data_IF_300084709079
#
_entry.id   IF_300084709079
#
_cell.length_a   1.000
_cell.length_b   1.000
_cell.length_c   1.000
_cell.angle_alpha   90.00
_cell.angle_beta   90.00
_cell.angle_gamma   90.00
#
_symmetry.space_group_name_H-M   'P 1'
#
loop_
_entity.id
_entity.type
_entity.pdbx_description
1 polymer ?
#
# COMPACT_ATOMS: atom_id res chain seq x y z
N UNK A 1 14.34 14.35 -12.40
CA UNK A 1 14.92 12.91 -11.83
C UNK A 1 16.22 12.45 -12.30
N UNK A 2 16.89 13.07 -13.38
CA UNK A 2 17.95 12.59 -14.03
C UNK A 2 19.13 13.09 -13.73
N UNK A 3 18.96 14.11 -13.13
CA UNK A 3 19.97 15.01 -12.34
C UNK A 3 20.33 14.31 -11.00
N UNK A 4 19.16 14.27 -10.18
CA UNK A 4 19.37 13.94 -8.90
C UNK A 4 19.67 12.39 -8.69
N UNK A 5 19.92 10.98 -9.61
CA UNK A 5 19.60 9.61 -9.91
C UNK A 5 21.54 9.80 -10.81
N UNK A 6 21.97 10.65 -11.37
CA UNK A 6 23.25 10.98 -11.39
C UNK A 6 24.02 11.36 -10.48
N UNK A 7 23.70 12.37 -9.53
CA UNK A 7 24.46 12.61 -8.80
C UNK A 7 24.67 11.60 -7.51
N UNK A 8 23.11 10.38 -7.16
CA UNK A 8 23.06 9.81 -6.12
C UNK A 8 23.89 8.28 -6.35
N UNK A 9 23.58 7.85 -7.63
CA UNK A 9 24.23 6.04 -8.03
C UNK A 9 25.63 6.61 -8.93
N UNK A 10 26.14 7.61 -9.23
CA UNK A 10 27.32 7.75 -9.78
C UNK A 10 26.94 7.41 -11.33
N UNK A 11 25.96 7.02 -12.03
CA UNK A 11 25.94 6.99 -13.14
C UNK A 11 24.91 7.64 -13.80
N UNK A 12 25.05 7.31 -15.68
CA UNK A 12 24.26 8.02 -16.11
C UNK A 12 22.46 7.24 -16.48
N UNK A 13 21.70 8.06 -16.65
CA UNK A 13 20.37 7.36 -16.53
C UNK A 13 20.25 7.01 -17.59
N UNK A 14 19.31 5.55 -17.65
CA UNK A 14 19.33 4.54 -19.21
C UNK A 14 17.74 4.23 -18.95
N UNK A 15 17.48 4.01 -20.48
CA UNK A 15 16.01 3.08 -20.37
C UNK A 15 15.77 2.09 -19.44
N UNK A 16 16.09 1.71 -18.87
CA UNK A 16 16.15 0.49 -18.04
C UNK A 16 15.68 0.77 -16.41
N UNK A 17 16.59 2.24 -16.24
CA UNK A 17 15.85 2.90 -15.01
C UNK A 17 14.42 3.54 -15.35
N UNK A 18 14.19 4.13 -16.02
CA UNK A 18 12.73 4.04 -16.59
C UNK A 18 11.39 2.90 -16.38
N UNK A 19 12.09 1.50 -17.03
CA UNK A 19 11.41 0.40 -16.89
C UNK A 19 11.38 -0.26 -15.20
N UNK A 20 12.44 0.29 -14.72
CA UNK A 20 12.49 -0.19 -13.08
C UNK A 20 11.52 0.79 -12.13
N UNK A 21 11.70 1.81 -12.95
CA UNK A 21 10.57 2.74 -11.96
C UNK A 21 9.15 2.62 -11.90
N UNK A 22 9.25 2.63 -13.13
CA UNK A 22 7.66 1.95 -13.87
C UNK A 22 6.78 1.05 -13.25
N UNK A 23 7.71 0.22 -12.70
CA UNK A 23 7.42 -0.91 -11.91
C UNK A 23 7.48 -1.16 -10.31
N UNK A 24 7.40 0.38 -9.89
CA UNK A 24 7.98 0.31 -8.66
C UNK A 24 9.71 -0.02 -7.88
N UNK A 25 10.27 -0.22 -8.89
CA UNK A 25 12.17 -0.79 -8.07
C UNK A 25 13.33 0.35 -8.67
N UNK A 26 14.25 -0.64 -8.76
CA UNK A 26 15.44 0.76 -9.15
C UNK A 26 15.59 1.84 -8.04
N UNK A 27 15.51 3.11 -8.32
CA UNK A 27 15.26 4.54 -7.98
C UNK A 27 14.21 4.85 -7.06
N UNK A 28 13.41 4.31 -7.05
CA UNK A 28 12.17 4.71 -6.81
C UNK A 28 12.18 4.42 -5.14
N UNK A 29 12.62 5.43 -4.43
CA UNK A 29 13.11 5.33 -3.38
C UNK A 29 11.73 6.13 -2.56
N UNK A 30 11.04 5.47 -1.78
CA UNK A 30 9.91 5.69 -0.91
C UNK A 30 9.68 5.70 0.38
N UNK A 31 9.22 6.37 1.22
CA UNK A 31 8.87 6.04 2.57
C UNK A 31 7.47 5.38 3.19
N UNK A 32 7.63 4.58 4.05
CA UNK A 32 6.21 3.93 4.36
C UNK A 32 5.29 5.31 4.42
N UNK A 33 5.49 6.18 5.00
CA UNK A 33 4.90 7.64 5.79
C UNK A 33 4.26 8.30 4.15
N UNK A 34 5.27 8.40 3.29
CA UNK A 34 4.77 8.93 2.02
C UNK A 34 3.59 8.47 1.28
N UNK A 35 4.28 6.69 0.94
CA UNK A 35 2.94 6.05 0.71
C UNK A 35 1.49 6.03 1.53
N UNK A 36 1.78 5.69 2.86
CA UNK A 36 0.57 5.72 3.46
C UNK A 36 -0.22 7.20 3.27
N UNK A 37 0.38 8.48 3.41
CA UNK A 37 -0.13 9.78 2.79
C UNK A 37 -0.82 9.46 1.24
N UNK A 38 -0.24 8.86 0.38
CA UNK A 38 -0.77 8.83 -0.83
C UNK A 38 -1.69 8.19 -1.14
N UNK A 39 -1.97 6.99 -0.14
CA UNK A 39 -3.01 5.90 -0.04
C UNK A 39 -4.48 6.54 0.68
N UNK A 40 -4.04 7.75 1.71
CA UNK A 40 -4.95 8.76 1.71
C UNK A 40 -6.22 9.38 1.26
N UNK A 41 -5.26 9.86 0.21
CA UNK A 41 -5.59 10.55 -0.54
C UNK A 41 -6.77 9.64 -1.81
N UNK A 42 -6.22 8.46 -2.19
CA UNK A 42 -7.01 7.29 -2.45
C UNK A 42 -8.24 7.02 -2.06
N UNK A 43 -8.16 7.29 -0.57
CA UNK A 43 -9.29 6.72 0.30
C UNK A 43 -10.38 7.86 0.55
N UNK A 44 -9.81 8.68 0.93
CA UNK A 44 -10.65 10.44 0.83
C UNK A 44 -10.90 11.56 -0.41
N UNK A 45 -11.01 10.63 -1.60
CA UNK A 45 -11.39 11.34 -2.67
C UNK A 45 -10.61 12.49 -3.21
N UNK A 46 -8.87 12.35 -3.06
CA UNK A 46 -8.00 13.20 -3.40
C UNK A 46 -7.55 13.81 -2.10
N UNK A 47 -8.21 14.12 -1.17
CA UNK A 47 -7.98 14.80 0.48
C UNK A 47 -6.76 13.81 0.89
N UNK A 48 -5.46 14.59 1.46
CA UNK A 48 -5.05 14.02 2.04
C UNK A 48 -4.29 15.22 3.38
N UNK A 49 -3.58 14.58 4.70
CA UNK A 49 -2.97 15.29 5.21
C UNK A 49 -1.55 14.68 5.46
N UNK A 50 -0.73 15.70 6.24
CA UNK A 50 0.34 15.64 6.57
C UNK A 50 0.31 14.44 7.87
N UNK A 51 1.29 13.11 8.19
CA UNK A 51 1.43 12.63 9.11
C UNK A 51 1.78 13.53 10.27
N UNK A 52 1.39 13.31 11.35
CA UNK A 52 1.62 14.03 12.81
C UNK A 52 1.44 13.20 13.64
N UNK A 53 2.95 12.80 14.69
CA UNK A 53 2.70 12.38 15.75
C UNK A 53 2.01 12.75 17.19
N UNK A 54 1.46 13.89 17.50
CA UNK A 54 0.76 14.65 18.09
C UNK A 54 -0.58 14.98 17.80
N UNK A 55 -1.54 14.84 18.74
CA UNK A 55 -3.14 14.82 18.13
C UNK A 55 -3.11 16.38 17.65
N UNK A 56 -3.12 16.87 16.76
CA UNK A 56 -3.68 18.17 16.19
C UNK A 56 -4.38 18.06 15.24
N UNK A 57 -5.52 19.23 14.50
CA UNK A 57 -5.98 18.89 13.71
C UNK A 57 -5.46 19.07 12.72
N UNK A 58 -5.07 18.78 11.57
CA UNK A 58 -4.49 18.35 10.36
C UNK A 58 -4.88 19.46 9.30
N UNK A 59 -3.61 19.51 8.39
CA UNK A 59 -4.27 20.74 7.21
C UNK A 59 -4.78 19.45 6.39
N UNK A 60 -5.65 19.43 5.65
CA UNK A 60 -6.22 18.67 4.17
C UNK A 60 -5.84 19.48 3.39
N UNK A 61 -5.55 18.50 2.41
CA UNK A 61 -4.88 19.11 0.96
C UNK A 61 -5.10 17.76 -0.21
N UNK A 62 -5.56 18.92 -1.16
CA UNK A 62 -6.13 17.91 -2.51
C UNK A 62 -5.15 17.23 -3.18
N UNK A 63 -4.82 16.28 -3.56
CA UNK A 63 -3.22 15.61 -4.25
C UNK A 63 -3.65 15.04 -5.20
N UNK A 64 -4.87 14.30 -5.57
CA UNK A 64 -5.22 13.97 -6.55
C UNK A 64 -6.62 15.03 -7.14
N UNK A 65 -6.78 14.47 -8.52
CA UNK A 65 -8.01 15.16 -8.91
C UNK A 65 -8.52 13.75 -9.82
N UNK A 66 -9.40 13.10 -9.45
CA UNK A 66 -10.09 11.92 -10.24
C UNK A 66 -11.43 12.49 -10.16
N UNK A 67 -12.07 11.60 -11.17
CA UNK A 67 -13.64 11.86 -11.35
C UNK A 67 -13.82 11.23 -10.24
N UNK A 68 -15.26 10.92 -9.21
CA UNK A 68 -15.54 9.66 -8.88
C UNK A 68 -15.98 8.42 -9.57
N UNK A 69 -15.81 8.12 -10.64
CA UNK A 69 -15.82 7.42 -11.10
C UNK A 69 -14.65 6.23 -11.21
N UNK A 70 -13.42 7.67 -11.33
CA UNK A 70 -11.98 6.64 -11.24
C UNK A 70 -12.14 6.31 -10.06
N UNK A 71 -12.30 7.09 -9.03
CA UNK A 71 -12.08 6.45 -7.48
C UNK A 71 -12.54 5.19 -7.39
N UNK A 72 -14.19 4.86 -7.60
CA UNK A 72 -14.77 3.85 -7.48
C UNK A 72 -13.87 2.53 -8.04
N UNK A 73 -13.37 3.14 -9.14
CA UNK A 73 -13.09 2.36 -9.87
C UNK A 73 -11.36 1.83 -9.43
N UNK A 74 -10.80 2.51 -8.84
CA UNK A 74 -9.51 2.26 -7.94
C UNK A 74 -9.69 1.71 -7.05
N UNK A 75 -10.48 1.95 -6.73
CA UNK A 75 -11.24 1.29 -4.73
C UNK A 75 -11.65 -0.54 -4.92
N UNK A 76 -12.83 -1.06 -6.27
CA UNK A 76 -12.98 -2.30 -6.77
C UNK A 76 -11.46 -2.96 -7.20
N UNK A 77 -10.90 -2.58 -8.09
CA UNK A 77 -9.38 -2.49 -8.24
C UNK A 77 -8.41 -3.25 -7.07
N UNK A 78 -8.64 -2.62 -5.89
CA UNK A 78 -7.52 -2.59 -5.15
C UNK A 78 -8.32 -3.55 -4.06
N UNK A 79 -9.39 -3.63 -3.93
CA UNK A 79 -10.38 -4.55 -3.24
C UNK A 79 -10.00 -5.85 -3.91
N UNK A 80 -9.71 -6.27 -4.84
CA UNK A 80 -9.50 -7.56 -5.93
C UNK A 80 -8.36 -8.01 -4.75
N UNK A 81 -7.53 -7.17 -4.45
CA UNK A 81 -6.02 -7.79 -3.54
C UNK A 81 -5.90 -8.28 -2.60
N UNK A 82 -7.50 -8.50 -1.85
CA UNK A 82 -7.57 -9.43 -0.80
C UNK A 82 -8.97 -10.25 -0.91
N UNK A 83 -9.45 -9.90 -2.06
CA UNK A 83 -10.36 -11.25 -2.16
C UNK A 83 -9.94 -12.72 -2.48
N UNK A 84 -10.47 -13.04 -2.65
CA UNK A 84 -10.26 -14.67 -2.99
C UNK A 84 -9.66 -14.88 -4.57
N UNK A 85 -8.58 -15.36 -4.79
CA UNK A 85 -7.39 -15.21 -5.76
C UNK A 85 -6.83 -14.27 -6.30
N UNK A 86 -6.63 -12.75 -4.81
CA UNK A 86 -6.46 -12.11 -4.85
C UNK A 86 -4.66 -11.96 -4.21
N UNK A 87 -3.37 -11.31 -4.31
CA UNK A 87 -1.85 -11.35 -4.40
C UNK A 87 -1.97 -11.19 -2.42
N UNK A 88 -3.51 -11.10 -1.90
CA UNK A 88 -3.08 -11.17 -0.64
C UNK A 88 -4.36 -11.35 -0.20
N UNK A 89 -5.03 -12.62 -0.82
CA UNK A 89 -6.21 -13.38 0.00
C UNK A 89 -5.95 -13.69 1.30
N UNK A 90 -5.03 -13.77 1.56
CA UNK A 90 -5.25 -14.34 3.08
C UNK A 90 -5.29 -13.37 4.42
N UNK A 91 -5.08 -11.93 3.44
CA UNK A 91 -5.59 -10.39 4.90
C UNK A 91 -6.96 -10.48 4.29
N UNK A 92 -7.97 -11.35 4.14
CA UNK A 92 -9.25 -11.13 3.73
C UNK A 92 -9.57 -11.09 5.48
N UNK A 93 -10.48 -10.43 6.06
CA UNK A 93 -11.63 -10.74 6.61
C UNK A 93 -12.87 -11.02 6.86
N UNK A 94 -13.75 -11.74 7.17
CA UNK A 94 -15.01 -11.99 6.70
C UNK A 94 -16.59 -10.52 7.12
N UNK A 95 -16.17 -10.22 6.57
CA UNK A 95 -17.78 -8.86 6.34
C UNK A 95 -16.90 -7.93 6.15
N UNK A 96 -15.94 -7.35 5.87
CA UNK A 96 -14.94 -6.50 5.63
C UNK A 96 -13.93 -6.35 4.52
N UNK A 97 -14.50 -5.51 3.80
CA UNK A 97 -13.50 -5.31 2.50
C UNK A 97 -12.46 -4.38 2.12
N UNK A 98 -11.59 -5.16 2.41
CA UNK A 98 -10.15 -4.18 2.31
C UNK A 98 -9.82 -3.71 1.04
N UNK A 99 -9.43 -2.55 0.47
CA UNK A 99 -8.68 -2.11 -0.19
C UNK A 99 -7.20 -2.44 -0.64
N UNK A 100 -6.39 -2.60 -1.04
CA UNK A 100 -5.22 -2.05 -0.74
C UNK A 100 -4.05 -2.60 -2.24
N UNK A 101 -3.11 -2.91 -1.71
CA UNK A 101 -1.86 -3.12 -2.79
C UNK A 101 -0.85 -4.16 -2.12
N UNK A 102 -0.30 -5.03 -2.61
CA UNK A 102 1.16 -5.52 -1.94
C UNK A 102 2.15 -4.98 -2.74
N UNK A 103 3.59 -4.98 -2.07
CA UNK A 103 4.79 -4.97 -2.73
C UNK A 103 5.65 -5.41 -2.24
N UNK A 104 6.76 -5.58 -2.91
CA UNK A 104 8.18 -6.40 -3.04
C UNK A 104 8.70 -5.56 -3.29
N UNK A 105 10.20 -5.55 -2.87
CA UNK A 105 11.27 -4.30 -3.18
C UNK A 105 12.34 -5.45 -3.06
N UNK A 106 12.93 -5.38 -3.96
CA UNK A 106 14.30 -6.03 -4.34
C UNK A 106 15.27 -5.55 -3.41
N UNK A 107 16.22 -6.86 -2.88
CA UNK A 107 17.10 -6.66 -2.09
C UNK A 107 18.62 -6.66 -2.06
N UNK A 108 18.66 -7.54 -3.19
CA UNK A 108 20.02 -8.10 -3.06
C UNK A 108 21.34 -7.44 -2.70
N UNK A 109 22.33 -8.61 -1.77
CA UNK A 109 21.90 -9.70 -2.13
C UNK A 109 21.21 -9.87 -1.02
N UNK A 110 20.53 -9.43 -0.21
CA UNK A 110 19.98 -9.51 0.96
C UNK A 110 18.36 -10.25 0.39
N UNK A 111 17.54 -10.67 1.65
CA UNK A 111 15.71 -10.84 1.16
C UNK A 111 15.36 -9.92 0.57
N UNK A 112 14.32 -10.07 -0.04
CA UNK A 112 13.55 -8.96 -0.18
C UNK A 112 12.75 -8.00 0.26
N UNK A 113 12.25 -7.14 0.73
CA UNK A 113 11.04 -6.39 1.49
C UNK A 113 9.78 -6.16 1.30
N UNK A 114 9.01 -6.63 2.07
CA UNK A 114 7.65 -6.54 2.15
C UNK A 114 6.48 -5.38 2.53
N UNK A 115 5.81 -4.88 1.13
CA UNK A 115 5.11 -3.64 1.68
C UNK A 115 3.59 -4.42 1.46
N UNK A 116 2.67 -3.42 2.35
CA UNK A 116 1.12 -3.50 1.69
C UNK A 116 0.95 -1.88 2.62
N UNK A 117 0.38 -1.73 1.55
CA UNK A 117 -0.91 -0.28 1.78
C UNK A 117 -2.03 -0.52 1.45
N UNK A 118 -3.08 -0.26 2.38
CA UNK A 118 -4.47 -0.32 2.28
C UNK A 118 -5.70 0.05 3.28
N UNK A 119 -6.71 0.53 2.96
CA UNK A 119 -7.65 1.81 3.39
C UNK A 119 -8.85 0.24 3.63
N UNK A 120 -10.01 0.45 4.68
CA UNK A 120 -11.05 -0.03 4.83
C UNK A 120 -12.16 0.88 5.41
N UNK A 121 -13.35 0.63 5.53
CA UNK A 121 -13.98 -0.24 4.48
C UNK A 121 -13.59 0.33 2.97
N UNK A 122 -13.59 -0.70 1.98
CA UNK A 122 -13.38 -0.47 0.52
C UNK A 122 -14.22 0.77 0.33
N UNK A 123 -15.20 0.65 0.92
CA UNK A 123 -16.38 1.98 0.25
C UNK A 123 -16.69 3.01 0.70
N UNK A 124 -16.26 2.87 2.17
CA UNK A 124 -16.27 3.97 3.19
C UNK A 124 -15.25 4.10 3.63
N UNK A 125 -13.63 4.72 3.39
CA UNK A 125 -12.77 4.50 4.29
C UNK A 125 -12.63 4.35 5.32
N UNK A 126 -12.41 4.12 7.04
CA UNK A 126 -12.41 4.93 8.35
C UNK A 126 -10.76 4.50 8.55
N UNK A 127 -10.24 3.97 8.01
CA UNK A 127 -8.64 3.70 8.17
C UNK A 127 -7.70 3.44 7.15
N UNK A 128 -6.33 4.13 6.64
CA UNK A 128 -5.36 3.74 6.02
C UNK A 128 -4.56 3.22 7.12
N UNK A 129 -4.19 2.00 6.24
CA UNK A 129 -2.79 1.13 7.12
C UNK A 129 -1.35 1.02 5.95
N UNK A 130 -0.43 1.43 6.65
CA UNK A 130 1.03 0.77 6.11
C UNK A 130 2.02 0.37 6.26
N UNK A 131 1.90 -1.05 6.15
CA UNK A 131 3.07 -1.54 6.60
C UNK A 131 4.30 -1.90 5.73
N UNK A 132 5.65 -1.89 6.65
CA UNK A 132 6.81 -2.46 5.80
C UNK A 132 7.23 -3.40 6.44
N UNK A 133 7.89 -4.91 5.76
CA UNK A 133 8.93 -5.72 6.69
C UNK A 133 9.81 -5.53 5.98
N UNK A 134 10.90 -5.30 6.91
CA UNK A 134 12.58 -5.87 6.07
C UNK A 134 12.84 -7.23 6.59
N UNK A 135 13.19 -7.65 4.89
CA UNK A 135 13.09 -8.75 4.63
C UNK A 135 12.13 -10.01 4.61
N UNK A 136 11.06 -9.11 4.73
CA UNK A 136 9.71 -9.67 4.41
C UNK A 136 9.16 -10.38 3.42
N UNK A 137 10.24 -10.85 2.83
CA UNK A 137 10.16 -11.37 1.07
C UNK A 137 8.99 -10.60 0.61
N UNK A 138 7.55 -11.12 0.60
CA UNK A 138 6.36 -11.10 -0.16
C UNK A 138 5.42 -10.36 0.38
N UNK A 139 5.31 -9.20 0.02
CA UNK A 139 3.99 -8.41 0.37
C UNK A 139 2.70 -8.89 0.84
N UNK A 140 2.12 -10.34 0.88
CA UNK A 140 1.08 -10.61 1.48
C UNK A 140 1.41 -10.87 2.97
N UNK A 141 2.62 -11.09 3.40
CA UNK A 141 2.89 -10.65 4.71
C UNK A 141 3.05 -9.64 5.51
N UNK A 142 3.12 -8.70 5.20
CA UNK A 142 2.78 -7.18 4.97
C UNK A 142 1.41 -6.86 4.90
N UNK A 143 0.27 -7.33 4.43
CA UNK A 143 -1.53 -7.57 4.24
C UNK A 143 -1.58 -8.16 5.20
N UNK A 144 -1.30 -9.22 5.52
CA UNK A 144 -1.62 -9.64 6.77
C UNK A 144 -1.34 -9.22 8.25
N UNK A 145 -0.65 -8.76 8.35
CA UNK A 145 -0.54 -7.38 9.39
C UNK A 145 -0.78 -6.73 9.19
N UNK A 146 -1.33 -5.60 8.38
CA UNK A 146 -2.25 -4.91 8.19
C UNK A 146 -2.90 -5.40 8.35
N UNK A 147 -3.97 -6.27 8.46
CA UNK A 147 -5.41 -6.65 8.20
C UNK A 147 -5.77 -6.80 9.60
N UNK A 148 -4.74 -7.44 10.79
CA UNK A 148 -5.36 -7.50 11.86
C UNK A 148 -4.99 -6.30 12.74
N UNK A 149 -4.30 -5.33 12.35
CA UNK A 149 -4.47 -3.67 12.73
C UNK A 149 -5.91 -3.25 11.89
N UNK A 150 -6.33 -3.34 10.98
CA UNK A 150 -7.34 -2.56 10.55
C UNK A 150 -8.86 -3.63 11.26
N UNK A 151 -9.12 -4.73 11.06
CA UNK A 151 -9.86 -5.53 11.87
C UNK A 151 -9.71 -5.02 13.46
N UNK A 152 -8.59 -4.95 14.18
CA UNK A 152 -8.55 -4.52 15.57
C UNK A 152 -9.61 -3.11 15.58
N UNK A 153 -8.99 -2.50 14.84
CA UNK A 153 -9.53 -0.97 14.56
C UNK A 153 -10.87 -0.52 14.39
N UNK A 154 -11.46 -1.83 13.95
CA UNK A 154 -12.90 -1.62 13.12
C UNK A 154 -13.72 -2.53 14.05
N UNK A 155 -12.93 -3.25 15.08
CA UNK A 155 -14.00 -4.03 16.18
C UNK A 155 -14.35 -5.46 15.12
N UNK A 156 -13.72 -5.69 14.43
CA UNK A 156 -14.02 -7.27 13.77
C UNK A 156 -12.83 -8.07 14.28
N UNK A 157 -13.45 -8.54 15.39
CA UNK A 157 -12.63 -9.99 15.98
C UNK A 157 -12.89 -11.28 15.42
N UNK A 158 -12.89 -11.82 14.24
CA UNK A 158 -12.72 -12.95 13.07
C UNK A 158 -11.38 -12.90 12.83
N UNK A 159 -11.01 -14.25 13.45
CA UNK A 159 -10.07 -15.04 12.70
C UNK A 159 -9.81 -14.75 11.19
N UNK A 160 -8.92 -13.86 10.69
CA UNK A 160 -8.25 -14.09 9.44
C UNK A 160 -8.74 -15.34 8.58
N UNK A 161 -9.42 -15.64 7.39
CA UNK A 161 -9.54 -17.10 6.60
C UNK A 161 -8.45 -17.75 6.00
N UNK A 162 -7.83 -18.44 6.91
CA UNK A 162 -6.81 -19.42 6.50
C UNK A 162 -7.05 -20.12 5.77
N UNK A 163 -7.20 -20.16 4.37
CA UNK A 163 -7.83 -20.92 3.79
C UNK A 163 -6.33 -21.92 3.72
N UNK A 164 -6.12 -23.27 3.94
CA UNK A 164 -5.28 -24.16 4.43
C UNK A 164 -5.38 -24.77 3.21
N UNK A 165 -5.77 -24.43 2.19
CA UNK A 165 -5.48 -25.38 0.74
C UNK A 165 -4.33 -24.76 0.04
N UNK A 166 -3.76 -25.47 0.04
CA UNK A 166 -2.92 -24.67 -1.82
C UNK A 166 -0.80 -25.39 -0.93
N UNK A 167 -0.66 -26.77 -1.10
CA UNK A 167 0.96 -27.09 -1.15
C UNK A 167 1.07 -27.33 -2.63
#
# INVERSE_FOLDING_TARGET
MRAYYNRRFGANWSNSETLNLAIGQGANSQTLASLTKFYTALANEGMSSTPELVAKQPEQKKILNLTPEQYAGLRRAMAGVTSVGGTAASANIRGLVIAGKTGTAQNPPNPDHAWFVGFAPAENPQIVVGVFLEFGEHGYYAARLASKVIGRYLGFTGEAVVNTEGG
#
